data_IF_150611618414
#
_entry.id   IF_150611618414
#
_cell.length_a   1.000
_cell.length_b   1.000
_cell.length_c   1.000
_cell.angle_alpha   90.00
_cell.angle_beta   90.00
_cell.angle_gamma   90.00
#
_symmetry.space_group_name_H-M   'P 1'
#
loop_
_entity.id
_entity.type
_entity.pdbx_description
1 polymer ?
#
# COMPACT_ATOMS: atom_id res chain seq x y z
N UNK A 1 10.10 -11.28 0.34
CA UNK A 1 10.87 -10.42 1.72
C UNK A 1 9.78 -10.73 2.94
N UNK A 2 10.41 -11.43 4.10
CA UNK A 2 9.74 -11.39 5.66
C UNK A 2 9.59 -10.58 5.82
N UNK A 3 10.57 -9.33 6.20
CA UNK A 3 10.04 -7.90 6.68
C UNK A 3 9.16 -7.34 5.66
N UNK A 4 9.02 -7.34 4.98
CA UNK A 4 7.44 -7.00 4.33
C UNK A 4 6.22 -7.06 4.54
N UNK A 5 6.06 -8.72 4.49
CA UNK A 5 4.76 -9.39 4.77
C UNK A 5 4.31 -9.23 6.44
N UNK A 6 5.09 -9.26 7.40
CA UNK A 6 5.32 -9.41 8.80
C UNK A 6 5.55 -7.77 9.40
N UNK A 7 4.64 -7.82 10.25
CA UNK A 7 4.51 -6.24 11.07
C UNK A 7 5.49 -6.33 12.16
N UNK A 8 7.00 -5.46 12.01
CA UNK A 8 7.79 -5.37 13.15
C UNK A 8 8.00 -4.98 13.83
N UNK A 9 6.76 -3.91 14.58
CA UNK A 9 6.53 -2.84 15.37
C UNK A 9 8.29 -1.90 16.08
N UNK A 10 9.20 -2.16 15.23
CA UNK A 10 10.67 -1.01 15.46
C UNK A 10 10.52 -0.20 14.31
N UNK A 11 11.44 0.19 14.39
CA UNK A 11 11.96 1.30 13.45
C UNK A 11 12.31 0.87 12.20
N UNK A 12 11.71 -0.04 11.62
CA UNK A 12 12.61 -0.41 10.28
C UNK A 12 11.40 0.16 8.99
N UNK A 13 12.04 0.64 8.05
CA UNK A 13 11.45 0.67 6.96
C UNK A 13 11.85 -0.38 5.62
N UNK A 14 11.00 -0.89 5.47
CA UNK A 14 11.43 -1.68 3.70
C UNK A 14 11.07 -0.88 2.63
N UNK A 15 11.65 -0.83 1.57
CA UNK A 15 11.35 -0.32 0.54
C UNK A 15 10.49 -1.02 -0.62
N UNK A 16 9.77 -1.14 -1.56
CA UNK A 16 9.74 -1.88 -2.64
C UNK A 16 9.18 -1.49 -4.43
N UNK A 17 9.94 -0.94 -5.10
CA UNK A 17 10.15 -0.86 -6.06
C UNK A 17 9.14 -1.68 -7.00
N UNK A 18 8.02 -1.20 -7.71
CA UNK A 18 7.00 -1.71 -8.91
C UNK A 18 7.14 -0.85 -9.95
N UNK A 19 6.92 -1.44 -11.41
CA UNK A 19 7.09 -0.27 -12.11
C UNK A 19 6.04 0.37 -12.73
N UNK A 20 5.01 0.06 -12.13
CA UNK A 20 3.37 0.88 -12.70
C UNK A 20 2.30 1.04 -10.90
N UNK A 21 1.84 2.01 -11.59
CA UNK A 21 0.64 2.31 -10.19
C UNK A 21 -0.34 0.72 -10.27
N UNK A 22 -0.52 0.33 -11.23
CA UNK A 22 -1.39 -1.19 -11.18
C UNK A 22 -0.71 -2.18 -10.18
N UNK A 23 0.28 -2.31 -10.22
CA UNK A 23 1.42 -3.26 -9.73
C UNK A 23 1.57 -2.49 -7.89
N UNK A 24 1.45 -1.34 -7.99
CA UNK A 24 1.32 -0.65 -6.63
C UNK A 24 0.28 -0.95 -5.87
N UNK A 25 -1.17 -0.87 -6.58
CA UNK A 25 -2.33 -0.73 -5.84
C UNK A 25 -2.59 -2.33 -5.50
N UNK A 26 -2.15 -3.38 -6.27
CA UNK A 26 -2.08 -4.75 -6.32
C UNK A 26 -1.16 -5.12 -4.98
N UNK A 27 -0.33 -5.17 -4.89
CA UNK A 27 0.85 -5.16 -3.98
C UNK A 27 0.05 -4.71 -2.52
N UNK A 28 -0.94 -3.51 -2.37
CA UNK A 28 -1.66 -3.26 -1.29
C UNK A 28 -2.90 -3.98 -1.02
N UNK A 29 -3.82 -4.33 -1.65
CA UNK A 29 -4.54 -4.64 -1.71
C UNK A 29 -4.50 -6.62 -1.34
N UNK A 30 -3.25 -7.07 -2.11
CA UNK A 30 -2.78 -8.10 -1.60
C UNK A 30 -2.11 -8.77 -0.14
N UNK A 31 -2.08 -7.36 0.37
CA UNK A 31 -1.23 -7.32 1.86
C UNK A 31 -2.79 -8.20 2.77
N UNK A 32 -2.59 -8.67 3.86
CA UNK A 32 -3.26 -9.34 4.88
C UNK A 32 -3.63 -8.41 5.47
N UNK A 33 -3.13 -7.53 5.79
CA UNK A 33 -3.85 -6.59 7.31
C UNK A 33 -4.82 -5.49 6.29
N UNK A 34 -4.68 -4.77 5.01
CA UNK A 34 -5.11 -3.68 4.65
C UNK A 34 -5.30 -2.49 5.37
N UNK A 35 -4.33 -2.53 6.93
CA UNK A 35 -4.68 -1.54 7.64
C UNK A 35 -5.16 0.27 6.92
N UNK A 36 -4.05 0.37 6.37
CA UNK A 36 -4.04 2.03 5.87
C UNK A 36 -2.88 2.35 4.73
N UNK A 37 -2.99 3.23 3.49
CA UNK A 37 -2.07 3.69 2.67
C UNK A 37 -1.73 5.03 2.57
N UNK A 38 -0.84 5.72 1.96
CA UNK A 38 -0.62 6.95 1.68
C UNK A 38 0.12 7.60 0.27
N UNK A 39 -0.69 8.05 -0.77
CA UNK A 39 0.35 8.44 -1.44
C UNK A 39 0.84 9.54 -1.57
N UNK A 40 1.83 9.64 -2.07
CA UNK A 40 2.40 11.29 -2.48
C UNK A 40 2.11 11.83 -3.72
N UNK A 41 1.95 12.57 -4.34
CA UNK A 41 1.67 12.84 -5.78
C UNK A 41 1.07 14.32 -5.49
N UNK A 42 1.65 14.46 -6.96
CA UNK A 42 1.45 16.55 -7.12
C UNK A 42 -0.34 16.05 -8.44
N UNK A 43 -0.58 15.27 -8.58
CA UNK A 43 -1.66 14.70 -9.45
C UNK A 43 -2.74 14.57 -9.01
N UNK A 44 -3.86 15.27 -8.87
CA UNK A 44 -5.09 14.53 -8.17
C UNK A 44 -6.52 13.81 -8.87
N UNK A 45 -5.73 13.35 -9.85
CA UNK A 45 -6.41 12.50 -10.69
C UNK A 45 -6.21 10.96 -10.04
N UNK A 46 -4.56 11.19 -9.98
CA UNK A 46 -4.13 9.79 -9.10
C UNK A 46 -4.24 9.42 -7.38
N UNK A 47 -4.50 10.59 -7.02
CA UNK A 47 -5.87 10.37 -5.39
C UNK A 47 -6.66 9.79 -5.83
N UNK A 48 -7.49 9.91 -6.74
CA UNK A 48 -9.21 9.68 -6.60
C UNK A 48 -9.02 8.51 -7.40
N UNK A 49 -8.15 8.34 -8.32
CA UNK A 49 -7.65 6.71 -8.43
C UNK A 49 -7.42 6.18 -7.50
N UNK A 50 -6.61 5.85 -6.64
CA UNK A 50 -6.12 5.28 -5.62
C UNK A 50 -7.23 4.76 -4.70
N UNK A 51 -8.06 5.98 -4.08
CA UNK A 51 -8.67 5.89 -3.36
C UNK A 51 -10.82 4.76 -3.82
N UNK A 52 -10.33 4.92 -5.23
CA UNK A 52 -11.14 3.88 -5.80
C UNK A 52 -11.10 2.59 -6.14
N UNK A 53 -9.15 2.18 -5.98
CA UNK A 53 -8.95 1.27 -6.33
C UNK A 53 -8.61 -0.35 -5.15
N UNK A 54 -8.50 0.98 -3.90
CA UNK A 54 -7.88 0.28 -2.68
C UNK A 54 -9.03 -0.47 -1.72
N UNK A 55 -8.73 -1.15 -1.14
CA UNK A 55 -9.69 -2.46 -0.50
C UNK A 55 -8.97 -2.68 0.49
N UNK A 56 -9.66 -1.44 1.67
CA UNK A 56 -8.92 -0.80 2.59
C UNK A 56 -9.87 -1.51 3.71
N UNK A 57 -9.62 -2.73 4.94
CA UNK A 57 -10.45 -2.99 5.92
C UNK A 57 -10.02 -3.01 6.71
N UNK A 58 -10.29 -2.32 7.85
CA UNK A 58 -9.67 -2.68 9.51
C UNK A 58 -10.50 -3.58 9.96
N UNK A 59 -9.18 -4.60 9.87
CA UNK A 59 -9.73 -5.66 10.49
C UNK A 59 -9.53 -5.62 11.81
N UNK A 60 -10.17 -5.51 13.03
CA UNK A 60 -10.51 -5.32 14.49
C UNK A 60 -11.86 -6.80 14.17
#
# INVERSE_FOLDING_TARGET
MRIYKEEIFGPVLSVVRVKNFEEATQIINDHEFGNGTSIYTRDGDVGEHLLAKLKLEWLV
#
